data_IF_277043699743
#
_entry.id   IF_277043699743
#
_cell.length_a   1.000
_cell.length_b   1.000
_cell.length_c   1.000
_cell.angle_alpha   90.00
_cell.angle_beta   90.00
_cell.angle_gamma   90.00
#
_symmetry.space_group_name_H-M   'P 1'
#
loop_
_entity.id
_entity.type
_entity.pdbx_description
1 polymer ?
#
# COMPACT_ATOMS: atom_id res chain seq x y z
N UNK A 1 -10.88 -25.39 -1.93
CA UNK A 1 -9.63 -25.49 -1.83
C UNK A 1 -8.59 -24.26 -1.45
N UNK A 2 -8.19 -24.19 0.31
CA UNK A 2 -7.99 -23.29 0.76
C UNK A 2 -6.06 -22.40 0.32
N UNK A 3 -6.66 -21.56 -0.47
CA UNK A 3 -5.19 -21.07 -0.73
C UNK A 3 -4.56 -20.43 0.44
N UNK A 4 -3.07 -21.08 0.32
CA UNK A 4 -2.30 -20.75 1.79
C UNK A 4 -1.59 -19.57 1.28
N UNK A 5 -2.05 -18.72 2.46
CA UNK A 5 -1.20 -17.50 2.76
C UNK A 5 -0.08 -17.93 3.59
N UNK A 6 0.96 -17.74 2.13
CA UNK A 6 2.29 -17.72 2.35
C UNK A 6 2.31 -16.42 3.38
N UNK A 7 2.86 -17.07 4.54
CA UNK A 7 2.88 -16.24 5.72
C UNK A 7 4.79 -15.71 5.26
N UNK A 8 5.01 -13.70 4.81
CA UNK A 8 5.69 -13.38 4.61
C UNK A 8 6.88 -13.68 5.56
N UNK A 9 8.14 -13.59 4.98
CA UNK A 9 9.08 -13.30 6.12
C UNK A 9 9.22 -12.89 7.13
N UNK A 10 9.32 -12.86 8.07
CA UNK A 10 9.76 -11.96 9.47
C UNK A 10 11.40 -11.36 9.33
N UNK A 11 11.07 -9.87 8.51
CA UNK A 11 11.86 -8.90 8.64
C UNK A 11 12.62 -9.08 9.61
N UNK A 12 14.16 -8.93 10.05
CA UNK A 12 14.58 -8.32 10.80
C UNK A 12 14.00 -6.95 11.42
N UNK A 13 14.58 -6.25 12.96
CA UNK A 13 13.08 -4.96 13.07
C UNK A 13 13.73 -3.59 12.56
N UNK A 14 14.90 -3.97 11.49
CA UNK A 14 15.49 -2.64 11.39
C UNK A 14 16.25 -2.81 10.09
N UNK A 15 15.33 -3.92 8.75
CA UNK A 15 15.59 -4.33 7.47
C UNK A 15 15.86 -3.15 6.08
N UNK A 16 14.90 -1.85 7.03
CA UNK A 16 14.71 -0.87 6.19
C UNK A 16 15.63 0.23 6.66
N UNK A 17 16.76 0.25 7.41
CA UNK A 17 17.57 1.36 7.95
C UNK A 17 18.64 2.11 7.46
N UNK A 18 18.21 3.30 7.01
CA UNK A 18 18.56 4.05 5.84
C UNK A 18 18.04 4.26 4.71
N UNK A 19 17.16 3.19 4.08
CA UNK A 19 16.28 3.40 3.20
C UNK A 19 15.53 4.68 3.02
N UNK A 20 15.34 5.51 2.36
CA UNK A 20 14.04 6.36 1.68
C UNK A 20 12.84 6.29 1.11
N UNK A 21 12.01 6.05 0.98
CA UNK A 21 10.91 5.33 0.74
C UNK A 21 9.86 6.40 0.12
N UNK A 22 9.74 6.71 -1.05
CA UNK A 22 8.62 7.12 -1.31
C UNK A 22 7.07 6.35 -1.80
N UNK A 23 5.67 7.16 -1.05
CA UNK A 23 4.67 6.71 -1.13
C UNK A 23 4.14 7.55 -1.81
N UNK A 24 3.65 6.81 -2.86
CA UNK A 24 3.02 7.27 -3.97
C UNK A 24 1.19 6.96 -3.78
N UNK A 25 0.55 6.60 -2.83
CA UNK A 25 -0.91 6.08 -2.36
C UNK A 25 -1.67 6.90 -1.96
N UNK A 26 -3.01 6.74 -2.19
CA UNK A 26 -4.05 7.34 -1.81
C UNK A 26 -4.12 7.85 -0.53
N UNK A 27 -4.91 8.73 -0.04
CA UNK A 27 -4.57 9.62 1.34
C UNK A 27 -4.76 8.66 2.53
N UNK A 28 -5.82 8.06 2.15
CA UNK A 28 -5.72 6.79 3.19
C UNK A 28 -5.30 5.49 3.32
N UNK A 29 -4.84 5.33 1.77
CA UNK A 29 -4.13 4.30 1.94
C UNK A 29 -2.30 4.54 2.98
N UNK A 30 -2.45 5.05 2.53
CA UNK A 30 -0.76 5.64 2.85
C UNK A 30 -0.46 6.03 4.12
N UNK A 31 -1.03 5.70 5.09
CA UNK A 31 -0.71 5.89 6.57
C UNK A 31 -0.20 4.53 6.83
N UNK A 32 -1.36 3.25 6.70
CA UNK A 32 -1.14 2.14 7.18
C UNK A 32 0.25 1.72 6.61
N UNK A 33 0.39 1.54 5.22
CA UNK A 33 1.52 1.17 4.79
C UNK A 33 3.07 1.91 4.98
N UNK A 34 2.85 3.53 5.61
CA UNK A 34 4.10 4.06 6.12
C UNK A 34 4.51 3.91 7.18
N UNK A 35 3.46 3.80 8.12
CA UNK A 35 3.87 3.71 9.88
C UNK A 35 4.54 2.29 9.84
N UNK A 36 3.90 0.65 9.21
CA UNK A 36 4.87 -0.16 9.05
C UNK A 36 6.48 -0.35 8.02
N UNK A 37 6.65 0.32 7.32
CA UNK A 37 8.10 1.06 6.80
C UNK A 37 8.84 1.49 7.54
N UNK A 38 8.10 2.56 8.41
CA UNK A 38 8.90 3.16 9.80
C UNK A 38 9.30 2.36 10.87
N UNK A 39 8.13 1.48 10.89
CA UNK A 39 8.82 0.41 12.15
C UNK A 39 10.15 -0.57 12.01
N UNK A 40 10.19 -0.76 10.39
CA UNK A 40 11.31 -1.90 9.85
C UNK A 40 12.75 -0.61 9.48
N UNK A 41 12.61 0.00 9.84
CA UNK A 41 13.22 1.52 9.80
C UNK A 41 13.68 2.18 8.81
N UNK A 42 12.57 3.08 7.75
CA UNK A 42 12.87 3.83 7.09
C UNK A 42 12.67 5.02 6.99
N UNK A 43 13.19 5.79 6.11
CA UNK A 43 12.75 6.80 6.69
C UNK A 43 11.56 7.55 4.39
N UNK A 44 10.14 7.36 5.25
CA UNK A 44 9.20 7.65 4.47
C UNK A 44 8.61 8.82 4.35
N UNK A 45 8.43 9.26 2.96
CA UNK A 45 7.80 10.16 2.53
C UNK A 45 6.37 10.06 1.60
N UNK A 46 5.42 10.99 2.24
CA UNK A 46 3.95 10.39 1.62
C UNK A 46 3.71 11.55 0.36
N UNK A 47 3.03 11.07 -0.54
CA UNK A 47 2.80 12.30 -1.70
C UNK A 47 1.45 11.61 -2.05
N UNK A 48 0.47 11.63 -2.28
CA UNK A 48 -0.95 11.44 -2.85
C UNK A 48 -0.79 11.82 -4.25
N UNK A 49 -1.01 10.40 -5.15
CA UNK A 49 -0.59 10.35 -6.21
C UNK A 49 -2.18 10.26 -6.92
N UNK A 50 -3.21 9.74 -6.11
CA UNK A 50 -4.25 9.42 -6.60
C UNK A 50 -5.82 9.69 -5.82
N UNK A 51 -6.80 9.60 -5.68
CA UNK A 51 -7.87 9.92 -5.19
C UNK A 51 -8.73 8.67 -6.01
N UNK A 52 -9.64 8.07 -4.56
CA UNK A 52 -10.58 7.19 -5.05
C UNK A 52 -11.91 7.53 -4.49
N UNK A 53 -12.43 7.68 -5.85
CA UNK A 53 -14.04 8.20 -6.12
C UNK A 53 -14.80 6.79 -6.80
N UNK A 54 -15.95 7.09 -6.91
CA UNK A 54 -17.28 6.27 -6.83
C UNK A 54 -17.35 7.15 -8.58
N UNK A 55 -17.24 5.86 -9.81
CA UNK A 55 -17.42 6.09 -10.79
C UNK A 55 -19.06 6.81 -11.12
N UNK A 56 -19.20 7.63 -12.29
CA UNK A 56 -20.57 8.10 -12.45
C UNK A 56 -21.70 7.18 -12.82
N UNK A 57 -20.89 6.26 -13.81
CA UNK A 57 -21.41 4.42 -13.79
C UNK A 57 -21.16 3.34 -13.64
N UNK A 58 -21.51 2.46 -13.26
CA UNK A 58 -21.41 1.29 -13.36
C UNK A 58 -21.26 0.26 -14.80
N UNK A 59 -22.41 0.93 -15.33
CA UNK A 59 -22.76 0.14 -16.84
C UNK A 59 -21.80 -0.44 -17.86
N UNK A 60 -20.67 0.64 -17.83
CA UNK A 60 -19.29 0.24 -19.07
C UNK A 60 -18.99 -1.11 -18.35
N UNK A 61 -18.53 -1.02 -17.34
CA UNK A 61 -18.02 -2.53 -16.38
C UNK A 61 -19.26 -3.50 -16.44
N UNK A 62 -20.46 -3.82 -16.31
CA UNK A 62 -21.46 -4.12 -16.22
C UNK A 62 -22.01 -4.85 -17.52
N UNK A 63 -21.67 -4.57 -18.40
CA UNK A 63 -21.64 -4.72 -19.89
C UNK A 63 -19.86 -5.27 -20.53
N UNK A 64 -19.18 -5.35 -19.74
CA UNK A 64 -18.00 -5.66 -20.34
C UNK A 64 -17.84 -7.26 -18.99
N UNK A 65 -18.15 -7.61 -18.45
CA UNK A 65 -18.20 -8.89 -17.59
C UNK A 65 -19.13 -10.13 -17.60
#
# INVERSE_FOLDING_TARGET
MKSGRVRPPVLPKQSLAGIRILVGRARHQASALSADLRKLGADVIEIPFIEIHKPRSYQPLDSAL
#
